data_IF_280663128345
#
_entry.id   IF_280663128345
#
_cell.length_a   1.000
_cell.length_b   1.000
_cell.length_c   1.000
_cell.angle_alpha   90.00
_cell.angle_beta   90.00
_cell.angle_gamma   90.00
#
_symmetry.space_group_name_H-M   'P 1'
#
loop_
_entity.id
_entity.type
_entity.pdbx_description
1 polymer ?
#
# COMPACT_ATOMS: atom_id res chain seq x y z
N UNK A 1 -8.09 25.28 -9.23
CA UNK A 1 -8.71 24.02 -9.07
C UNK A 1 -8.84 23.19 -10.44
N UNK A 2 -8.38 22.54 -11.36
CA UNK A 2 -8.33 21.67 -12.31
C UNK A 2 -9.81 21.40 -12.60
N UNK A 3 -9.94 21.81 -13.24
CA UNK A 3 -11.25 20.76 -13.86
C UNK A 3 -11.28 18.99 -14.07
N UNK A 4 -11.96 18.30 -13.65
CA UNK A 4 -11.64 17.25 -13.09
C UNK A 4 -12.77 16.67 -14.43
N UNK A 5 -12.34 16.83 -15.65
CA UNK A 5 -13.01 16.16 -17.12
C UNK A 5 -12.59 14.41 -16.76
N UNK A 6 -13.44 14.03 -16.54
CA UNK A 6 -13.17 12.13 -16.31
C UNK A 6 -12.46 11.92 -18.46
N UNK A 7 -11.53 12.10 -18.68
CA UNK A 7 -10.79 11.95 -20.04
C UNK A 7 -10.89 10.55 -20.23
N UNK A 8 -10.91 10.06 -21.46
CA UNK A 8 -10.71 8.49 -21.61
C UNK A 8 -10.28 8.07 -20.93
N UNK A 9 -8.79 9.07 -20.99
CA UNK A 9 -7.12 8.19 -20.66
C UNK A 9 -7.23 7.99 -19.09
N UNK A 10 -8.19 8.77 -18.10
CA UNK A 10 -8.86 8.74 -16.72
C UNK A 10 -9.42 7.28 -16.56
N UNK A 11 -10.28 6.99 -17.64
CA UNK A 11 -11.30 6.24 -17.55
C UNK A 11 -10.42 5.03 -18.01
N UNK A 12 -9.80 5.00 -18.80
CA UNK A 12 -8.84 3.74 -19.28
C UNK A 12 -7.58 3.06 -18.14
N UNK A 13 -7.11 3.77 -17.01
CA UNK A 13 -6.16 4.06 -16.20
C UNK A 13 -7.20 3.43 -14.86
N UNK A 14 -8.44 4.06 -14.96
CA UNK A 14 -9.36 3.39 -14.05
C UNK A 14 -9.51 1.80 -14.08
N UNK A 15 -9.80 1.23 -15.24
CA UNK A 15 -10.45 -0.04 -15.73
C UNK A 15 -8.99 -0.47 -15.72
N UNK A 16 -7.88 -0.12 -15.79
CA UNK A 16 -6.40 -1.04 -16.09
C UNK A 16 -6.06 -1.12 -14.08
N UNK A 17 -6.91 -0.13 -13.47
CA UNK A 17 -6.56 -0.04 -11.94
C UNK A 17 -7.26 -0.99 -11.11
N UNK A 18 -8.83 -1.48 -11.89
CA UNK A 18 -9.46 -2.60 -11.66
C UNK A 18 -9.25 -3.52 -11.68
N UNK A 19 -8.43 -4.05 -12.43
CA UNK A 19 -7.73 -5.36 -13.56
C UNK A 19 -6.19 -5.43 -12.26
N UNK A 20 -5.58 -4.37 -12.01
CA UNK A 20 -4.45 -4.57 -11.19
C UNK A 20 -5.07 -5.02 -9.71
N UNK A 21 -6.61 -4.58 -9.18
CA UNK A 21 -7.08 -4.60 -8.20
C UNK A 21 -7.12 -6.29 -7.97
N UNK A 22 -7.57 -6.83 -9.39
CA UNK A 22 -7.80 -7.93 -9.20
C UNK A 22 -7.09 -9.11 -8.70
N UNK A 23 -5.63 -8.42 -9.27
CA UNK A 23 -4.12 -9.76 -9.07
C UNK A 23 -4.01 -9.18 -7.82
N UNK A 24 -4.03 -8.11 -6.95
CA UNK A 24 -3.42 -7.92 -5.67
C UNK A 24 -4.44 -8.86 -4.94
N UNK A 25 -5.98 -9.06 -4.67
CA UNK A 25 -6.87 -10.04 -4.25
C UNK A 25 -6.40 -11.98 -4.25
N UNK A 26 -5.62 -11.41 -5.76
CA UNK A 26 -4.85 -13.05 -5.61
C UNK A 26 -3.64 -13.19 -4.86
N UNK A 27 -2.83 -11.74 -4.56
CA UNK A 27 -1.43 -11.77 -3.91
C UNK A 27 -1.63 -11.79 -2.28
N UNK A 28 -2.80 -11.29 -1.86
CA UNK A 28 -3.52 -11.05 -0.43
C UNK A 28 -3.57 -12.30 -0.11
N UNK A 29 -4.46 -13.13 -0.80
CA UNK A 29 -4.72 -15.03 -0.28
C UNK A 29 -3.92 -15.72 -0.47
N UNK A 30 -2.87 -15.88 -1.11
CA UNK A 30 -1.58 -16.79 -1.75
C UNK A 30 -0.49 -16.26 -1.02
N UNK A 31 0.25 -15.32 -0.60
CA UNK A 31 1.27 -14.79 -0.31
C UNK A 31 1.33 -15.27 1.26
N UNK A 32 0.24 -14.75 2.00
CA UNK A 32 0.54 -15.71 3.26
C UNK A 32 0.70 -16.90 3.53
N UNK A 33 0.15 -17.62 2.51
CA UNK A 33 0.20 -19.06 2.52
C UNK A 33 1.06 -19.99 2.04
N UNK A 34 2.68 -18.58 1.30
CA UNK A 34 3.20 -19.24 0.63
C UNK A 34 3.05 -20.12 -0.50
N UNK A 35 1.66 -19.27 -1.26
CA UNK A 35 1.35 -20.16 -2.38
C UNK A 35 1.68 -19.46 -3.58
N UNK A 36 1.89 -20.16 -4.73
CA UNK A 36 2.26 -19.34 -5.98
C UNK A 36 1.25 -18.31 -6.97
N UNK A 37 1.49 -16.79 -7.03
CA UNK A 37 0.33 -16.25 -7.29
C UNK A 37 0.44 -16.20 -8.79
N UNK A 38 0.73 -17.43 -9.72
CA UNK A 38 0.33 -17.35 -10.88
C UNK A 38 -0.21 -18.78 -10.80
N UNK A 39 0.21 -19.60 -10.49
CA UNK A 39 -0.36 -21.13 -10.43
C UNK A 39 -1.16 -21.70 -8.72
N UNK A 40 -2.17 -22.31 -9.35
CA UNK A 40 -3.12 -22.55 -10.09
C UNK A 40 -4.03 -21.20 -10.71
N UNK A 41 -5.08 -21.52 -11.35
CA UNK A 41 -5.92 -20.40 -11.78
C UNK A 41 -7.01 -20.02 -10.52
N UNK A 42 -7.61 -19.26 -10.89
CA UNK A 42 -8.33 -18.38 -9.58
C UNK A 42 -9.41 -19.73 -9.51
N UNK A 43 -9.54 -20.10 -8.58
CA UNK A 43 -10.63 -20.83 -8.32
C UNK A 43 -11.61 -20.41 -6.88
N UNK A 44 -13.23 -21.05 -7.11
CA UNK A 44 -14.03 -20.59 -5.60
C UNK A 44 -13.35 -21.49 -4.87
N UNK A 45 -13.15 -20.62 -3.30
CA UNK A 45 -12.72 -21.48 -2.39
C UNK A 45 -13.88 -22.63 -1.62
N UNK A 46 -15.35 -21.93 -2.22
CA UNK A 46 -15.87 -23.15 -1.18
C UNK A 46 -16.52 -23.98 -2.03
N UNK A 47 -16.37 -24.35 -3.54
CA UNK A 47 -16.75 -26.00 -4.51
C UNK A 47 -15.30 -25.84 -5.38
N UNK A 48 -14.14 -25.34 -5.06
CA UNK A 48 -12.88 -26.01 -6.12
C UNK A 48 -12.87 -25.61 -7.78
N UNK A 49 -13.92 -24.86 -7.95
CA UNK A 49 -14.46 -25.15 -9.47
C UNK A 49 -13.26 -24.03 -9.88
N UNK A 50 -12.53 -23.91 -10.96
CA UNK A 50 -12.08 -23.17 -11.88
C UNK A 50 -12.83 -21.64 -12.13
N UNK A 51 -12.35 -20.42 -11.97
CA UNK A 51 -13.53 -18.98 -12.61
C UNK A 51 -13.24 -19.04 -14.02
N UNK A 52 -13.76 -18.68 -14.56
CA UNK A 52 -13.76 -18.60 -16.04
C UNK A 52 -13.34 -17.26 -16.01
N UNK A 53 -12.86 -17.11 -17.12
CA UNK A 53 -11.69 -15.89 -18.08
C UNK A 53 -13.17 -14.09 -17.52
N UNK A 54 -14.23 -14.35 -17.97
CA UNK A 54 -15.21 -13.50 -18.55
C UNK A 54 -15.84 -13.15 -17.12
N UNK A 55 -16.10 -14.48 -15.66
CA UNK A 55 -16.55 -14.19 -14.63
C UNK A 55 -15.34 -13.78 -13.52
N UNK A 56 -14.18 -13.33 -14.19
CA UNK A 56 -12.93 -12.48 -13.43
C UNK A 56 -12.70 -11.15 -13.83
N UNK A 57 -13.91 -10.64 -14.87
CA UNK A 57 -13.73 -9.43 -15.36
C UNK A 57 -13.90 -8.50 -13.60
N UNK A 58 -12.87 -7.93 -13.37
CA UNK A 58 -13.20 -7.11 -11.95
C UNK A 58 -14.33 -5.90 -12.01
N UNK A 59 -15.11 -6.31 -11.08
CA UNK A 59 -16.50 -5.26 -10.43
C UNK A 59 -17.40 -5.80 -11.08
N UNK A 60 -17.17 -5.83 -13.06
CA UNK A 60 -18.44 -6.38 -13.63
C UNK A 60 -18.90 -7.97 -12.97
N UNK A 61 -17.89 -8.54 -13.10
CA UNK A 61 -18.49 -9.98 -12.34
C UNK A 61 -19.27 -10.20 -11.45
N UNK A 62 -18.95 -9.50 -10.30
CA UNK A 62 -19.48 -9.00 -8.96
C UNK A 62 -20.94 -8.86 -9.18
N UNK A 63 -21.32 -7.63 -9.85
CA UNK A 63 -22.54 -7.36 -9.68
C UNK A 63 -23.24 -8.01 -10.63
N UNK A 64 -22.87 -9.03 -11.91
CA UNK A 64 -23.84 -9.70 -12.90
C UNK A 64 -23.68 -11.05 -12.23
N UNK A 65 -23.29 -11.67 -10.86
CA UNK A 65 -23.29 -12.81 -10.56
C UNK A 65 -24.02 -12.10 -8.96
N UNK A 66 -24.21 -11.03 -8.92
CA UNK A 66 -24.71 -10.70 -7.45
C UNK A 66 -23.96 -11.42 -6.65
N UNK A 67 -22.95 -10.71 -6.56
CA UNK A 67 -21.84 -11.36 -5.48
C UNK A 67 -22.01 -12.93 -4.87
N UNK A 68 -22.14 -13.61 -5.85
CA UNK A 68 -22.40 -15.12 -5.64
C UNK A 68 -21.78 -15.99 -6.72
N UNK A 69 -20.80 -17.03 -6.55
CA UNK A 69 -20.30 -18.01 -7.75
C UNK A 69 -21.53 -18.41 -8.38
N UNK A 70 -21.09 -18.45 -9.62
CA UNK A 70 -22.02 -19.25 -10.51
C UNK A 70 -22.23 -20.84 -10.98
N UNK A 71 -21.08 -21.11 -10.00
CA UNK A 71 -21.48 -22.68 -9.67
C UNK A 71 -21.81 -23.69 -8.63
N UNK A 72 -21.52 -22.63 -7.40
CA UNK A 72 -22.07 -23.20 -6.19
C UNK A 72 -23.16 -22.41 -5.30
N UNK A 73 -23.20 -21.01 -6.14
CA UNK A 73 -24.15 -20.31 -5.30
C UNK A 73 -23.68 -19.15 -4.19
N UNK A 74 -22.48 -20.23 -3.69
CA UNK A 74 -21.94 -19.20 -2.47
C UNK A 74 -21.32 -17.96 -2.62
N UNK A 75 -21.72 -17.19 -1.71
CA UNK A 75 -21.33 -15.92 -1.39
C UNK A 75 -20.03 -15.39 -1.70
N UNK A 76 -19.25 -14.67 -2.42
CA UNK A 76 -18.37 -13.58 -2.54
C UNK A 76 -18.37 -12.71 -1.62
N UNK A 77 -16.73 -12.74 -0.86
CA UNK A 77 -17.02 -11.35 0.38
C UNK A 77 -16.88 -10.11 -0.55
N UNK A 78 -17.47 -9.37 0.00
CA UNK A 78 -16.99 -7.96 -0.39
C UNK A 78 -16.02 -7.09 -0.57
N UNK A 79 -14.85 -8.08 0.22
CA UNK A 79 -13.47 -7.49 0.42
C UNK A 79 -13.07 -7.71 -1.12
N UNK A 80 -13.59 -8.51 -1.78
CA UNK A 80 -12.72 -8.52 -3.57
C UNK A 80 -13.31 -7.21 -4.29
N UNK A 81 -14.44 -6.84 -4.75
CA UNK A 81 -14.75 -5.26 -5.13
C UNK A 81 -14.14 -4.63 -4.17
N UNK A 82 -14.33 -4.40 -2.86
CA UNK A 82 -13.28 -3.10 -2.20
C UNK A 82 -12.35 -2.98 -2.54
N UNK A 83 -10.94 -3.97 -2.40
CA UNK A 83 -9.54 -3.94 -2.97
C UNK A 83 -9.42 -4.00 -4.58
N UNK A 84 -10.26 -4.05 -5.18
CA UNK A 84 -10.28 -3.67 -6.75
C UNK A 84 -10.66 -1.96 -7.20
N UNK A 85 -12.11 -1.52 -6.39
CA UNK A 85 -12.77 -0.22 -6.67
C UNK A 85 -11.00 1.01 -5.86
N UNK A 86 -10.66 0.67 -4.78
CA UNK A 86 -9.40 1.15 -3.52
C UNK A 86 -8.16 1.43 -4.86
N UNK A 87 -8.09 0.24 -5.29
CA UNK A 87 -6.75 -0.09 -6.06
C UNK A 87 -6.97 1.31 -6.99
N UNK A 88 -8.29 1.08 -8.31
CA UNK A 88 -8.24 1.66 -8.93
C UNK A 88 -8.59 3.27 -9.15
N UNK A 89 -9.00 3.80 -7.17
CA UNK A 89 -9.01 4.76 -6.87
C UNK A 89 -7.95 5.54 -6.78
N UNK A 90 -6.63 4.77 -6.28
CA UNK A 90 -5.65 5.01 -5.92
C UNK A 90 -4.87 5.39 -7.19
N UNK A 91 -4.78 4.42 -7.74
CA UNK A 91 -4.19 4.75 -9.66
C UNK A 91 -4.30 5.69 -10.22
N UNK A 92 -5.91 6.02 -10.25
CA UNK A 92 -6.10 7.07 -10.83
C UNK A 92 -5.93 8.50 -10.50
N UNK A 93 -6.16 8.37 -8.86
CA UNK A 93 -5.69 10.10 -8.09
C UNK A 93 -3.87 10.37 -7.81
N UNK A 94 -3.28 8.78 -8.49
CA UNK A 94 -1.44 9.20 -8.72
C UNK A 94 -2.01 9.19 -10.30
N UNK A 95 -2.38 8.58 -11.58
CA UNK A 95 -2.20 9.48 -12.72
C UNK A 95 -2.65 10.99 -12.59
N UNK A 96 -3.72 10.91 -12.09
CA UNK A 96 -4.11 12.63 -12.16
C UNK A 96 -3.65 13.72 -11.94
N UNK A 97 -2.27 13.07 -10.60
CA UNK A 97 -1.46 14.42 -9.69
C UNK A 97 -0.37 14.06 -10.22
N UNK A 98 0.28 13.31 -10.87
CA UNK A 98 1.23 13.20 -11.49
C UNK A 98 1.55 12.97 -12.84
N UNK A 99 0.86 12.66 -13.79
CA UNK A 99 0.75 11.92 -15.18
C UNK A 99 1.11 10.68 -14.71
N UNK A 100 1.60 10.27 -16.44
CA UNK A 100 2.61 9.07 -16.67
C UNK A 100 3.61 9.63 -16.69
N UNK A 101 4.54 9.57 -15.92
CA UNK A 101 5.90 9.44 -15.40
C UNK A 101 6.38 8.62 -14.18
N UNK A 102 8.05 8.30 -14.24
CA UNK A 102 8.50 7.21 -12.95
C UNK A 102 8.51 7.63 -11.97
N UNK A 103 7.57 8.60 -11.27
CA UNK A 103 7.07 9.22 -10.32
C UNK A 103 5.57 8.38 -10.21
N UNK A 104 4.80 8.29 -11.18
CA UNK A 104 3.57 7.74 -11.36
C UNK A 104 3.68 6.14 -10.92
N UNK A 105 4.75 6.04 -11.90
CA UNK A 105 4.77 4.02 -11.68
C UNK A 105 6.27 3.56 -10.15
N UNK A 106 6.20 4.42 -9.90
CA UNK A 106 7.27 3.92 -8.41
C UNK A 106 5.98 4.16 -7.44
N UNK A 107 5.44 5.02 -7.03
CA UNK A 107 4.32 5.23 -6.37
C UNK A 107 2.64 4.72 -6.68
N UNK A 108 2.41 3.78 -8.04
CA UNK A 108 1.49 2.67 -8.29
C UNK A 108 2.53 1.21 -7.57
N UNK A 109 3.25 1.25 -7.68
CA UNK A 109 4.10 -0.02 -7.21
C UNK A 109 3.92 -0.07 -5.37
N UNK A 110 4.81 1.08 -5.22
CA UNK A 110 4.23 1.54 -3.51
C UNK A 110 2.98 0.98 -3.22
N UNK A 111 1.73 1.43 -3.94
CA UNK A 111 0.23 2.00 -3.44
C UNK A 111 -0.08 0.23 -3.67
N UNK A 112 0.30 -0.35 -4.78
CA UNK A 112 0.02 -1.95 -4.67
C UNK A 112 0.19 -2.11 -3.41
N UNK A 113 1.82 -2.50 -3.18
CA UNK A 113 2.00 -2.92 -2.30
C UNK A 113 1.52 -2.82 -0.50
N UNK A 114 1.20 -1.42 -0.48
CA UNK A 114 0.35 -0.95 0.46
C UNK A 114 -0.72 -1.53 0.52
N UNK A 115 -1.44 -1.45 -0.08
CA UNK A 115 -2.51 -1.94 -0.27
C UNK A 115 -2.50 -3.70 0.17
N UNK A 116 -1.62 -5.03 -0.48
CA UNK A 116 -1.18 -6.04 0.17
C UNK A 116 -1.06 -6.02 1.46
N UNK A 117 -0.12 -5.15 1.86
CA UNK A 117 0.40 -5.29 3.08
C UNK A 117 -0.92 -5.02 4.39
N UNK A 118 -1.67 -3.87 4.19
CA UNK A 118 -3.00 -3.71 4.79
C UNK A 118 -3.69 -4.69 5.02
N UNK A 119 -3.93 -5.17 4.02
CA UNK A 119 -5.30 -6.68 4.31
C UNK A 119 -4.68 -7.66 4.33
N UNK A 120 -3.45 -7.88 4.31
CA UNK A 120 -2.92 -9.42 4.90
C UNK A 120 -2.59 -8.98 6.23
N UNK A 121 -2.24 -7.69 6.96
CA UNK A 121 -1.81 -7.50 8.52
C UNK A 121 -3.43 -7.60 8.95
N UNK A 122 -4.35 -6.79 8.62
CA UNK A 122 -5.95 -7.35 8.80
C UNK A 122 -6.00 -8.83 9.50
N UNK A 123 -5.54 -9.52 8.60
CA UNK A 123 -5.80 -10.78 8.59
C UNK A 123 -5.05 -11.77 9.52
N UNK A 124 -3.55 -11.71 9.32
CA UNK A 124 -2.79 -12.95 10.70
C UNK A 124 -1.85 -11.63 11.06
N UNK A 125 -1.81 -10.36 10.72
CA UNK A 125 -0.89 -9.38 11.86
C UNK A 125 0.33 -10.20 11.09
N UNK A 126 0.60 -10.41 10.08
CA UNK A 126 2.13 -10.30 9.33
C UNK A 126 1.99 -8.96 7.89
N UNK A 127 3.09 -8.82 7.90
CA UNK A 127 3.60 -8.18 6.29
C UNK A 127 4.58 -9.21 5.64
N UNK A 128 3.98 -9.76 4.41
CA UNK A 128 4.67 -10.56 3.57
C UNK A 128 6.25 -9.98 3.07
N UNK A 129 6.95 -10.79 3.14
CA UNK A 129 8.56 -10.46 2.85
C UNK A 129 8.73 -10.23 1.26
N UNK A 130 7.97 -10.65 0.56
CA UNK A 130 7.78 -10.53 -0.79
C UNK A 130 7.11 -9.22 -1.07
N UNK A 131 6.32 -8.81 -0.81
CA UNK A 131 5.91 -7.26 -0.61
C UNK A 131 6.90 -6.39 -0.18
N UNK A 132 7.58 -6.38 1.33
CA UNK A 132 8.19 -5.60 1.82
C UNK A 132 9.67 -5.74 1.40
N UNK A 133 10.12 -6.66 0.98
CA UNK A 133 11.49 -6.30 0.58
C UNK A 133 11.62 -6.66 -0.74
N UNK A 134 10.58 -6.88 -1.34
CA UNK A 134 10.52 -7.09 -3.04
C UNK A 134 10.22 -5.04 -3.41
N UNK A 135 9.22 -4.81 -2.44
CA UNK A 135 9.28 -3.03 -2.83
C UNK A 135 10.29 -2.29 -2.28
N UNK A 136 10.95 -2.76 -1.35
CA UNK A 136 12.47 -1.89 -1.21
C UNK A 136 13.54 -2.09 -2.35
N UNK A 137 13.56 -3.19 -2.63
CA UNK A 137 14.49 -3.52 -3.84
C UNK A 137 13.90 -2.88 -5.12
N UNK A 138 12.69 -3.04 -5.83
CA UNK A 138 12.39 -1.83 -6.58
C UNK A 138 12.72 -0.22 -6.59
N UNK A 139 12.17 -0.02 -5.18
CA UNK A 139 12.42 1.30 -5.10
C UNK A 139 14.32 1.56 -5.12
N UNK A 140 14.85 0.99 -4.44
CA UNK A 140 16.40 0.90 -4.68
C UNK A 140 16.77 1.19 -6.40
N UNK A 141 16.53 0.31 -6.91
CA UNK A 141 16.53 0.50 -8.78
C UNK A 141 16.10 1.36 -8.98
N UNK A 142 14.26 1.64 -8.59
CA UNK A 142 14.04 2.65 -9.47
C UNK A 142 14.28 4.06 -9.30
N UNK A 143 15.23 4.53 -7.78
CA UNK A 143 15.85 5.47 -7.69
C UNK A 143 17.23 5.41 -8.83
N UNK A 144 18.13 4.60 -8.80
CA UNK A 144 19.51 4.58 -9.75
C UNK A 144 18.84 4.34 -10.99
N UNK A 145 17.66 4.44 -11.27
CA UNK A 145 17.24 4.34 -12.78
C UNK A 145 16.68 5.93 -13.38
N UNK A 146 15.83 6.11 -12.03
CA UNK A 146 15.14 7.19 -12.54
C UNK A 146 15.62 8.44 -11.14
N UNK A 147 16.57 9.09 -11.33
CA UNK A 147 17.07 9.90 -9.82
C UNK A 147 16.02 10.84 -9.95
N UNK A 148 15.50 11.25 -11.00
CA UNK A 148 14.53 12.65 -10.97
C UNK A 148 12.69 12.23 -10.51
N UNK A 149 12.92 10.92 -9.63
CA UNK A 149 12.03 10.76 -8.56
C UNK A 149 12.92 11.98 -7.45
N UNK A 150 13.82 11.89 -6.96
CA UNK A 150 14.10 12.81 -5.75
C UNK A 150 14.42 14.19 -6.10
N UNK A 151 14.46 14.64 -7.65
CA UNK A 151 14.90 16.05 -7.86
C UNK A 151 16.11 15.95 -8.06
N UNK A 152 17.20 15.43 -8.57
CA UNK A 152 17.95 15.25 -9.09
C UNK A 152 18.42 13.98 -9.92
N UNK A 153 19.39 14.87 -11.08
CA UNK A 153 19.79 14.13 -12.23
C UNK A 153 21.52 13.17 -11.99
N UNK A 154 21.59 13.06 -11.13
CA UNK A 154 22.93 12.11 -10.56
C UNK A 154 22.22 10.46 -10.03
N UNK A 155 22.69 10.07 -10.65
CA UNK A 155 21.74 8.15 -10.10
C UNK A 155 22.81 8.22 -9.19
N UNK A 156 24.11 8.45 -8.51
CA UNK A 156 24.47 8.45 -7.30
C UNK A 156 24.05 9.06 -6.31
N UNK A 157 23.44 10.04 -6.15
CA UNK A 157 22.55 11.40 -5.48
C UNK A 157 21.16 10.37 -5.43
N UNK A 158 20.61 9.92 -6.38
CA UNK A 158 19.42 8.93 -6.64
C UNK A 158 19.19 7.91 -5.41
N UNK A 159 19.85 7.46 -5.78
CA UNK A 159 20.71 6.02 -4.55
C UNK A 159 20.62 6.28 -3.72
N UNK A 160 21.44 7.51 -3.09
CA UNK A 160 22.02 7.72 -1.66
C UNK A 160 20.49 8.56 -1.12
N UNK A 161 19.78 8.74 -1.62
CA UNK A 161 18.11 9.46 -0.89
C UNK A 161 17.59 8.37 -1.10
N UNK A 162 17.46 7.24 -2.01
CA UNK A 162 16.93 6.50 -1.31
C UNK A 162 17.48 5.43 -0.36
N UNK A 163 18.29 5.14 -0.02
CA UNK A 163 18.92 4.50 1.17
C UNK A 163 18.65 5.15 2.10
N UNK A 164 18.60 6.69 2.20
CA UNK A 164 18.61 7.49 2.98
C UNK A 164 17.51 7.21 4.17
N UNK A 165 16.38 7.20 3.29
CA UNK A 165 14.93 6.99 3.15
C UNK A 165 14.72 5.99 3.59
N UNK A 166 15.86 4.45 3.13
CA UNK A 166 15.44 3.19 3.93
C UNK A 166 16.07 3.05 5.26
N UNK A 167 16.92 3.95 6.00
CA UNK A 167 17.75 4.18 7.32
C UNK A 167 17.07 4.96 7.91
N UNK A 168 16.84 6.15 7.41
CA UNK A 168 15.30 7.04 8.49
C UNK A 168 13.78 6.07 8.50
N UNK A 169 13.24 5.64 7.65
CA UNK A 169 12.08 5.12 7.53
C UNK A 169 12.06 3.66 8.63
N UNK A 170 12.84 2.70 8.05
CA UNK A 170 13.33 1.49 8.82
C UNK A 170 14.25 2.13 10.29
N UNK A 171 14.90 2.58 10.20
CA UNK A 171 15.32 3.10 11.40
C UNK A 171 14.78 3.79 12.59
N UNK A 172 13.81 4.73 12.08
CA UNK A 172 13.22 4.95 12.92
C UNK A 172 11.93 4.60 13.62
N UNK A 173 11.34 3.21 12.79
CA UNK A 173 10.45 2.12 13.33
C UNK A 173 11.48 1.04 14.49
N UNK A 174 12.45 0.68 13.80
CA UNK A 174 13.61 0.04 14.44
C UNK A 174 13.82 0.32 16.01
N UNK A 175 14.33 1.89 16.27
CA UNK A 175 14.63 2.23 17.45
C UNK A 175 13.62 2.87 18.09
N UNK A 176 12.90 2.87 17.35
CA UNK A 176 10.90 3.04 18.20
C UNK A 176 10.53 1.48 18.95
N UNK A 177 10.79 0.60 18.21
CA UNK A 177 10.96 -0.91 18.79
C UNK A 177 11.49 -1.14 20.00
N UNK A 178 12.96 -1.21 19.68
CA UNK A 178 13.80 -1.09 20.80
C UNK A 178 13.76 -0.57 22.02
N UNK A 179 13.30 0.71 21.64
CA UNK A 179 13.43 1.56 22.91
C UNK A 179 12.17 1.49 23.50
N UNK A 180 11.18 0.71 23.30
CA UNK A 180 9.80 0.45 23.89
C UNK A 180 9.84 -0.91 24.10
N UNK A 181 10.76 -1.61 23.65
CA UNK A 181 11.53 -3.22 24.38
C UNK A 181 11.69 -2.97 25.65
N UNK A 182 12.60 -1.81 25.58
CA UNK A 182 13.55 -1.55 26.98
C UNK A 182 12.40 -0.89 27.76
N UNK A 183 11.39 -0.33 27.69
CA UNK A 183 10.48 0.28 28.25
C UNK A 183 9.64 -0.35 28.66
N UNK A 184 9.03 -1.14 28.26
CA UNK A 184 7.47 -2.10 28.20
C UNK A 184 7.87 -3.60 28.41
N UNK A 185 9.12 -4.11 28.47
CA UNK A 185 9.68 -5.80 28.46
C UNK A 185 8.60 -6.39 27.66
N UNK A 186 8.11 -6.04 26.75
CA UNK A 186 7.38 -6.76 25.26
C UNK A 186 8.45 -6.22 23.93
N UNK A 187 7.83 -6.80 23.05
CA UNK A 187 7.74 -6.63 21.70
C UNK A 187 6.87 -5.76 21.68
N UNK A 188 7.33 -4.54 21.53
CA UNK A 188 6.78 -3.20 21.15
C UNK A 188 6.62 -3.21 19.00
N UNK A 189 7.24 -3.59 18.52
CA UNK A 189 6.76 -3.03 16.91
C UNK A 189 7.48 -4.61 16.48
N UNK A 190 6.44 -4.98 15.40
CA UNK A 190 6.42 -5.98 14.51
C UNK A 190 8.27 -5.90 13.62
N UNK A 191 8.39 -6.74 13.46
CA UNK A 191 9.71 -6.72 12.60
C UNK A 191 8.80 -6.43 10.93
N UNK A 192 8.08 -6.85 10.28
CA UNK A 192 6.98 -6.62 9.22
C UNK A 192 6.91 -5.20 9.07
N UNK A 193 6.83 -4.24 10.23
CA UNK A 193 6.65 -2.93 9.98
C UNK A 193 7.98 -2.08 9.86
N UNK A 194 8.87 -2.56 10.25
CA UNK A 194 10.53 -2.37 9.53
C UNK A 194 10.44 -2.15 8.25
N UNK A 195 10.64 -3.45 8.03
CA UNK A 195 10.72 -3.88 6.93
C UNK A 195 9.71 -3.06 5.91
N UNK A 196 8.46 -2.53 6.13
CA UNK A 196 7.19 -1.87 5.20
C UNK A 196 7.64 -0.78 5.52
N UNK A 197 8.33 -0.19 6.85
CA UNK A 197 8.90 1.28 6.57
C UNK A 197 9.91 1.75 5.94
N UNK A 198 10.66 1.09 5.67
CA UNK A 198 11.72 0.50 4.72
C UNK A 198 11.62 0.78 3.30
N UNK A 199 10.86 0.08 2.92
CA UNK A 199 10.02 -0.31 1.44
C UNK A 199 9.42 1.38 1.31
N UNK A 200 8.72 2.39 2.31
CA UNK A 200 8.23 3.29 2.13
C UNK A 200 9.43 4.02 2.17
N UNK A 201 10.36 4.13 2.43
CA UNK A 201 11.32 5.37 2.56
C UNK A 201 12.19 5.00 1.10
N UNK A 202 12.49 3.94 0.90
CA UNK A 202 13.03 4.00 -0.22
C UNK A 202 12.73 4.46 -1.58
N UNK A 203 11.45 4.92 -1.56
CA UNK A 203 10.86 5.32 -2.95
C UNK A 203 10.09 6.78 -2.19
N UNK A 204 9.61 7.13 -1.51
CA UNK A 204 9.18 8.14 -0.71
C UNK A 204 10.59 9.42 -0.60
N UNK A 205 11.57 8.79 -0.03
CA UNK A 205 13.10 9.45 0.57
C UNK A 205 13.10 9.97 1.85
N UNK A 206 14.10 9.96 2.55
CA UNK A 206 14.18 10.12 3.96
C UNK A 206 12.79 11.17 4.91
N UNK A 207 12.63 12.62 4.11
CA UNK A 207 11.78 13.29 4.61
C UNK A 207 10.36 13.22 4.33
N UNK A 208 9.48 12.07 3.59
CA UNK A 208 8.32 11.88 3.66
C UNK A 208 8.49 10.45 4.35
N UNK A 209 9.50 9.81 4.69
CA UNK A 209 9.45 8.78 5.29
C UNK A 209 9.27 9.06 6.92
N UNK A 210 9.86 10.35 7.33
CA UNK A 210 9.70 10.45 8.51
C UNK A 210 8.24 11.06 9.00
N UNK A 211 7.77 11.98 7.86
CA UNK A 211 6.56 12.25 7.97
C UNK A 211 5.47 11.28 8.01
N UNK A 212 5.48 10.15 7.74
CA UNK A 212 4.85 8.94 7.40
C UNK A 212 4.69 8.20 8.67
N UNK A 213 6.08 8.33 9.38
CA UNK A 213 6.13 7.94 11.05
C UNK A 213 5.73 8.84 12.25
N UNK A 214 5.85 9.90 11.62
CA UNK A 214 4.98 10.85 12.93
C UNK A 214 3.58 10.97 12.46
N UNK A 215 3.05 10.45 11.14
CA UNK A 215 1.54 10.91 10.36
C UNK A 215 0.45 9.44 11.15
N UNK A 216 1.05 8.01 11.40
CA UNK A 216 0.44 6.76 11.58
C UNK A 216 0.45 6.69 12.86
N UNK A 217 1.11 6.91 13.97
CA UNK A 217 0.27 7.40 15.20
C UNK A 217 -0.97 7.65 15.30
N UNK A 218 -0.94 9.08 14.14
CA UNK A 218 -2.16 9.84 14.50
C UNK A 218 -3.56 8.99 14.12
N UNK A 219 -3.53 8.40 13.12
CA UNK A 219 -4.15 7.66 11.83
C UNK A 219 -4.93 6.18 13.28
N UNK A 220 -3.46 5.89 14.23
CA UNK A 220 -4.36 5.06 15.03
C UNK A 220 -4.83 5.19 16.07
N UNK A 221 -4.54 6.29 16.49
CA UNK A 221 -4.88 6.98 17.23
C UNK A 221 -6.36 7.45 17.46
N UNK A 222 -6.86 7.87 16.22
CA UNK A 222 -8.00 8.42 16.10
C UNK A 222 -8.69 6.77 16.08
N UNK A 223 -8.45 5.86 15.05
CA UNK A 223 -9.32 4.84 14.93
C UNK A 223 -8.98 3.65 16.18
N UNK A 224 -8.12 3.72 16.95
CA UNK A 224 -7.89 3.15 18.39
C UNK A 224 -8.66 3.58 19.24
N UNK A 225 -9.16 4.78 19.72
CA UNK A 225 -9.78 5.39 20.33
C UNK A 225 -11.53 4.84 19.79
N UNK A 226 -11.58 5.22 18.69
CA UNK A 226 -12.83 5.02 18.46
C UNK A 226 -13.63 3.39 18.36
N UNK A 227 -12.14 2.27 18.05
CA UNK A 227 -12.50 0.58 18.68
C UNK A 227 -13.20 0.70 20.15
N UNK A 228 -11.82 0.93 20.70
CA UNK A 228 -11.88 0.80 22.27
C UNK A 228 -13.35 1.25 23.10
N UNK A 229 -13.78 2.48 22.33
CA UNK A 229 -14.99 2.65 23.00
C UNK A 229 -16.11 1.72 22.48
N UNK A 230 -15.90 0.94 21.04
CA UNK A 230 -16.86 0.18 20.33
C UNK A 230 -17.09 -1.05 21.05
N UNK A 231 -15.79 -1.77 21.02
CA UNK A 231 -15.60 -3.38 21.15
C UNK A 231 -14.66 -3.91 21.92
N UNK A 232 -14.39 -2.67 22.58
CA UNK A 232 -13.21 -3.19 23.59
C UNK A 232 -11.84 -3.61 23.17
N UNK A 233 -11.62 -3.80 21.93
CA UNK A 233 -10.63 -4.39 21.40
C UNK A 233 -8.80 -3.50 21.62
N UNK A 234 -7.96 -3.78 22.19
CA UNK A 234 -6.77 -3.54 22.39
C UNK A 234 -5.39 -3.86 21.46
N UNK A 235 -5.78 -4.92 20.62
CA UNK A 235 -4.79 -5.06 20.04
C UNK A 235 -5.01 -4.70 18.24
N UNK A 236 -4.11 -3.84 17.42
CA UNK A 236 -4.37 -3.61 16.32
C UNK A 236 -3.24 -3.55 15.64
N UNK A 237 -3.54 -4.44 14.24
CA UNK A 237 -2.25 -4.02 13.36
C UNK A 237 -1.79 -2.73 12.80
N UNK A 238 -0.55 -2.39 12.74
CA UNK A 238 0.08 -1.00 12.35
C UNK A 238 0.39 -0.70 11.49
N UNK A 239 0.11 -1.57 10.66
CA UNK A 239 0.64 -1.89 9.06
C UNK A 239 -0.20 -1.11 8.27
N UNK A 240 -1.70 -1.12 8.40
CA UNK A 240 -2.91 -0.42 7.45
C UNK A 240 -2.29 1.13 8.05
N UNK A 241 -2.06 1.85 9.35
CA UNK A 241 -1.91 3.24 9.74
C UNK A 241 -0.52 3.35 9.30
N UNK A 242 0.82 2.60 8.91
CA UNK A 242 1.47 2.86 8.21
C UNK A 242 1.15 3.34 6.69
N UNK A 243 0.21 2.52 5.92
CA UNK A 243 0.01 2.83 4.59
C UNK A 243 -0.88 3.57 4.45
N UNK A 244 -1.74 4.19 5.24
CA UNK A 244 -2.46 5.39 5.31
C UNK A 244 -1.76 6.49 5.19
N UNK A 245 -1.27 6.52 5.87
CA UNK A 245 0.21 7.76 6.32
C UNK A 245 1.17 7.91 5.18
N UNK A 246 1.76 7.01 4.47
CA UNK A 246 2.07 6.88 3.45
C UNK A 246 1.63 7.58 2.01
N UNK A 247 0.16 6.97 2.23
CA UNK A 247 -0.62 7.29 1.00
C UNK A 247 -0.76 9.06 1.12
N UNK A 248 -1.35 9.52 2.38
CA UNK A 248 -1.37 11.15 2.60
C UNK A 248 0.71 11.69 2.60
N UNK A 249 1.38 10.80 2.51
CA UNK A 249 2.92 11.47 2.61
C UNK A 249 3.00 11.87 0.67
N UNK A 250 2.38 10.79 0.11
CA UNK A 250 2.46 11.27 -1.78
C UNK A 250 1.97 12.25 -1.81
N UNK A 251 0.58 12.31 -1.71
CA UNK A 251 -0.31 13.16 -2.16
C UNK A 251 -0.27 14.59 -1.33
N UNK A 252 -0.04 15.00 -0.14
CA UNK A 252 0.04 15.75 0.57
C UNK A 252 1.44 16.21 1.33
N UNK A 253 2.01 15.07 1.23
CA UNK A 253 3.36 15.29 2.41
C UNK A 253 4.35 16.62 2.29
N UNK A 254 4.84 16.28 0.82
CA UNK A 254 5.48 17.83 0.51
C UNK A 254 5.10 19.36 1.08
N UNK A 255 3.61 19.19 1.09
CA UNK A 255 2.80 20.62 0.87
C UNK A 255 2.66 20.89 2.15
N UNK A 256 2.42 19.77 3.38
CA UNK A 256 2.52 19.79 4.85
C UNK A 256 3.90 20.08 5.44
N UNK A 257 4.92 19.43 4.51
CA UNK A 257 6.58 19.62 5.42
C UNK A 257 6.66 21.19 5.16
N UNK A 258 6.31 21.53 3.75
CA UNK A 258 6.50 23.26 3.09
C UNK A 258 5.98 23.93 4.16
N UNK A 259 5.08 23.99 4.89
CA UNK A 259 4.21 24.74 5.49
C UNK A 259 4.48 24.51 6.96
N UNK A 260 4.70 23.72 7.48
CA UNK A 260 5.46 23.62 8.99
C UNK A 260 6.66 24.21 8.96
N UNK A 261 7.81 24.20 8.24
CA UNK A 261 9.28 24.45 8.10
C UNK A 261 9.55 25.70 7.33
N UNK A 262 8.63 25.80 6.56
CA UNK A 262 8.69 27.70 5.84
C UNK A 262 8.02 28.57 6.01
N UNK A 263 7.07 28.08 6.48
CA UNK A 263 5.75 29.30 6.29
C UNK A 263 5.30 28.91 5.33
N UNK A 264 3.84 29.66 5.47
CA UNK A 264 2.93 29.78 4.30
C UNK A 264 3.76 30.89 3.69
N UNK A 265 4.33 31.05 2.54
CA UNK A 265 4.34 32.37 1.66
C UNK A 265 3.37 31.92 0.08
#
# INVERSE_FOLDING_TARGET
MGNWHWTIESITVFLFGTVVGSFLNVCIFRLPKRESVVLPPSHCPKCGKNIRWYDNIPLVSYVVLMGKCRACKGKIGYRYPLVEILTAILITSLYAAFGINAKFFAYSILTCGLIVATFVDFDIQEIPDEISLGGLAIGIIFSFAFPHIFGTSSRVNGLAASLLGVLAGGGAIYLMGFFGEIVFKKEAMGGGDVKLMAMIGSILGWKLAIFTFFAAPVFGSIVGIALKIKDGREIMPYGPFLSMAAVVSIFWGERILGALFYGMR
#
